data_IF_161551463657
#
_entry.id   IF_161551463657
#
_cell.length_a   1.000
_cell.length_b   1.000
_cell.length_c   1.000
_cell.angle_alpha   90.00
_cell.angle_beta   90.00
_cell.angle_gamma   90.00
#
_symmetry.space_group_name_H-M   'P 1'
#
loop_
_entity.id
_entity.type
_entity.pdbx_description
1 polymer ?
#
# COMPACT_ATOMS: atom_id res chain seq x y z
N UNK A 1 -9.77 -7.03 -6.45
CA UNK A 1 -10.29 -5.63 -6.08
C UNK A 1 -9.42 -4.60 -7.44
N UNK A 2 -8.02 -4.49 -6.52
CA UNK A 2 -7.54 -3.50 -7.66
C UNK A 2 -6.94 -3.46 -8.76
N UNK A 3 -6.18 -5.18 -8.99
CA UNK A 3 -6.12 -5.54 -10.20
C UNK A 3 -7.24 -5.88 -11.22
N UNK A 4 -8.60 -6.03 -10.64
CA UNK A 4 -9.73 -6.27 -11.59
C UNK A 4 -10.22 -5.04 -12.05
N UNK A 5 -10.22 -3.99 -10.90
CA UNK A 5 -10.68 -2.85 -11.77
C UNK A 5 -8.99 -2.48 -12.23
N UNK A 6 -8.16 -2.92 -13.23
CA UNK A 6 -7.46 -2.27 -14.09
C UNK A 6 -6.31 -1.09 -13.69
N UNK A 7 -6.12 -0.73 -11.79
CA UNK A 7 -5.19 -0.17 -11.62
C UNK A 7 -4.29 0.46 -12.16
N UNK A 8 -3.73 1.68 -12.22
CA UNK A 8 -2.36 2.06 -12.67
C UNK A 8 -1.37 2.42 -11.54
N UNK A 9 -1.73 2.12 -10.32
CA UNK A 9 -0.87 2.02 -9.23
C UNK A 9 0.36 1.13 -9.67
N UNK A 10 1.81 1.34 -9.79
CA UNK A 10 2.88 0.59 -9.79
C UNK A 10 2.86 -0.69 -9.25
N UNK A 11 3.68 -1.56 -9.62
CA UNK A 11 3.78 -3.21 -8.78
C UNK A 11 4.40 -2.68 -7.27
N UNK A 12 5.02 -1.89 -7.04
CA UNK A 12 5.18 -1.51 -5.76
C UNK A 12 4.60 -1.05 -4.99
N UNK A 13 3.47 -0.68 -5.44
CA UNK A 13 2.12 0.11 -4.68
C UNK A 13 1.34 -0.68 -4.73
N UNK A 14 0.97 -1.84 -5.37
CA UNK A 14 -0.11 -3.27 -4.94
C UNK A 14 0.84 -4.23 -3.97
N UNK A 15 1.95 -4.07 -4.27
CA UNK A 15 3.14 -5.23 -3.13
C UNK A 15 2.64 -4.87 -1.63
N UNK A 16 2.82 -3.44 -1.37
CA UNK A 16 2.86 -2.41 -0.17
C UNK A 16 1.64 -2.83 0.06
N UNK A 17 0.24 -3.06 -0.37
CA UNK A 17 -1.50 -3.19 -0.30
C UNK A 17 -1.12 -4.41 0.20
N UNK A 18 -1.03 -5.09 -0.86
CA UNK A 18 -0.84 -6.75 -0.55
C UNK A 18 -0.11 -7.80 0.48
N UNK A 19 0.94 -7.01 1.02
CA UNK A 19 1.48 -7.76 2.19
C UNK A 19 1.79 -6.86 3.36
N UNK A 20 1.77 -5.61 3.35
CA UNK A 20 1.39 -4.36 4.55
C UNK A 20 0.80 -5.29 6.30
N UNK A 21 0.47 -6.30 5.91
CA UNK A 21 -0.07 -7.11 7.04
C UNK A 21 0.98 -7.81 7.53
N UNK A 22 2.04 -8.94 6.54
CA UNK A 22 2.49 -10.05 6.61
C UNK A 22 3.74 -9.39 7.60
N UNK A 23 3.66 -8.92 8.83
CA UNK A 23 4.58 -8.70 9.51
C UNK A 23 5.65 -9.96 9.93
N UNK A 24 5.31 -11.71 9.87
CA UNK A 24 6.74 -12.53 9.88
C UNK A 24 7.51 -12.34 8.67
N UNK A 25 7.12 -11.80 7.52
CA UNK A 25 7.89 -11.83 6.52
C UNK A 25 8.91 -10.56 6.53
N UNK A 26 8.37 -9.47 6.27
CA UNK A 26 8.77 -7.64 6.32
C UNK A 26 9.55 -7.72 7.44
N UNK A 27 8.78 -8.03 8.85
CA UNK A 27 9.90 -7.23 10.08
C UNK A 27 10.52 -8.74 10.65
N UNK A 28 9.94 -9.88 10.68
CA UNK A 28 10.61 -10.82 11.54
C UNK A 28 11.58 -11.67 10.90
N UNK A 29 11.41 -11.18 9.36
CA UNK A 29 12.17 -12.56 8.02
C UNK A 29 11.67 -13.70 8.09
N UNK A 30 10.79 -14.04 8.68
CA UNK A 30 10.34 -15.58 8.23
C UNK A 30 9.75 -15.59 6.67
N UNK A 31 9.75 -16.34 6.57
CA UNK A 31 9.34 -17.40 5.08
C UNK A 31 9.87 -16.86 4.54
N UNK A 32 11.08 -16.91 4.55
CA UNK A 32 12.62 -16.50 3.04
C UNK A 32 12.08 -17.43 2.17
N UNK A 33 12.69 -18.81 2.51
CA UNK A 33 12.15 -19.92 2.15
C UNK A 33 11.04 -19.97 0.92
N UNK A 34 10.35 -19.11 1.23
CA UNK A 34 8.92 -19.10 0.26
C UNK A 34 9.40 -17.33 -1.48
N UNK A 35 10.85 -17.05 -0.65
CA UNK A 35 10.59 -15.65 -1.68
C UNK A 35 11.03 -16.26 -3.05
N UNK A 36 10.85 -15.63 -3.84
CA UNK A 36 11.90 -15.06 -5.39
C UNK A 36 12.68 -14.27 -4.73
N UNK A 37 13.82 -14.33 -6.00
CA UNK A 37 14.73 -13.32 -6.39
C UNK A 37 13.71 -11.21 -6.35
N UNK A 38 12.46 -11.65 -7.07
CA UNK A 38 12.19 -10.54 -6.65
C UNK A 38 11.22 -10.05 -5.48
N UNK A 39 11.08 -10.77 -4.63
CA UNK A 39 10.21 -10.62 -3.64
C UNK A 39 11.40 -9.39 -2.53
N UNK A 40 12.57 -9.40 -2.86
CA UNK A 40 13.70 -9.22 -2.12
C UNK A 40 13.51 -7.55 -2.10
N UNK A 41 13.31 -7.15 -3.42
CA UNK A 41 12.92 -5.53 -3.66
C UNK A 41 12.03 -5.23 -3.12
N UNK A 42 10.74 -5.84 -3.51
CA UNK A 42 9.52 -5.33 -2.92
C UNK A 42 9.25 -5.12 -1.53
N UNK A 43 10.22 -6.51 -0.76
CA UNK A 43 10.44 -6.06 0.52
C UNK A 43 10.76 -4.96 1.24
N UNK A 44 11.31 -4.68 0.62
CA UNK A 44 12.22 -2.72 0.68
C UNK A 44 11.02 -1.69 0.52
N UNK A 45 9.66 -1.67 -0.65
CA UNK A 45 8.93 -0.93 -0.14
C UNK A 45 8.35 -1.25 0.50
N UNK A 46 7.61 -2.63 0.88
CA UNK A 46 6.68 -2.84 2.03
C UNK A 46 6.91 -2.58 3.40
N UNK A 47 8.58 -1.92 3.44
CA UNK A 47 9.33 -1.87 4.78
C UNK A 47 9.07 -0.54 4.44
N UNK A 48 9.14 0.35 3.99
CA UNK A 48 9.30 1.98 3.89
C UNK A 48 7.71 2.13 4.04
N UNK A 49 6.54 1.65 3.01
CA UNK A 49 5.34 1.75 3.43
C UNK A 49 4.67 1.86 4.97
N UNK A 50 5.33 0.65 5.71
CA UNK A 50 5.06 0.67 6.85
C UNK A 50 5.53 1.60 8.00
N UNK A 51 6.53 1.98 8.09
CA UNK A 51 7.20 2.96 8.70
C UNK A 51 5.44 4.03 8.93
N UNK A 52 5.32 4.34 7.94
CA UNK A 52 3.74 5.24 7.52
C UNK A 52 2.62 4.76 8.35
N UNK A 53 2.24 3.48 7.99
CA UNK A 53 1.09 2.73 8.40
C UNK A 53 1.44 3.05 10.10
N UNK A 54 2.25 2.05 10.60
CA UNK A 54 2.86 2.16 11.93
C UNK A 54 2.84 3.92 13.29
N UNK A 55 3.56 4.38 12.15
CA UNK A 55 3.85 5.80 13.71
C UNK A 55 3.13 6.84 12.83
N UNK A 56 2.08 7.09 11.91
CA UNK A 56 1.13 8.27 11.80
C UNK A 56 0.08 8.13 12.34
N UNK A 57 -0.22 6.61 13.38
CA UNK A 57 -1.76 6.30 14.12
C UNK A 57 -0.99 7.64 15.31
N UNK A 58 -2.42 8.32 15.35
CA UNK A 58 -2.17 9.65 16.31
C UNK A 58 -3.65 9.46 16.78
N UNK A 59 -4.07 10.28 18.15
CA UNK A 59 -5.23 10.82 18.74
C UNK A 59 -6.08 12.03 17.66
N UNK A 60 -5.22 12.73 17.03
CA UNK A 60 -5.83 13.99 16.75
C UNK A 60 -5.84 13.42 15.39
N UNK A 61 -7.50 13.61 14.55
CA UNK A 61 -7.69 13.07 13.44
C UNK A 61 -7.28 14.26 12.38
N UNK A 62 -6.37 13.99 11.07
CA UNK A 62 -6.59 15.03 10.18
C UNK A 62 -8.17 15.92 9.67
N UNK A 63 -8.09 16.67 9.28
CA UNK A 63 -9.07 17.59 8.38
C UNK A 63 -9.19 17.14 7.34
N UNK A 64 -10.53 16.04 6.87
CA UNK A 64 -10.99 15.02 6.09
C UNK A 64 -11.24 16.11 4.75
N UNK A 65 -12.17 17.25 5.44
CA UNK A 65 -12.58 18.34 4.13
C UNK A 65 -11.41 18.95 3.37
N UNK A 66 -10.46 19.47 4.45
CA UNK A 66 -9.37 20.30 3.59
C UNK A 66 -8.72 18.96 2.96
N UNK A 67 -8.51 17.64 3.01
CA UNK A 67 -7.60 16.83 2.46
C UNK A 67 -8.16 16.73 1.48
N UNK A 68 -9.72 16.41 1.24
CA UNK A 68 -10.45 15.87 0.54
C UNK A 68 -10.24 15.82 -1.17
N UNK A 69 -9.97 17.51 -1.68
CA UNK A 69 -9.56 17.84 -3.00
C UNK A 69 -8.31 16.85 -3.64
N UNK A 70 -7.06 16.92 -2.49
CA UNK A 70 -5.99 15.92 -2.82
C UNK A 70 -6.17 14.88 -3.33
N UNK A 71 -6.49 14.06 -2.29
CA UNK A 71 -6.74 12.72 -2.55
C UNK A 71 -7.70 12.24 -3.72
N UNK A 72 -8.69 13.30 -3.99
CA UNK A 72 -9.58 12.82 -5.23
C UNK A 72 -8.72 12.94 -6.18
N UNK A 73 -7.87 13.81 -6.37
CA UNK A 73 -7.28 13.90 -7.89
C UNK A 73 -6.39 12.95 -7.90
N UNK A 74 -5.69 11.96 -6.98
CA UNK A 74 -5.06 10.78 -6.93
C UNK A 74 -6.15 9.62 -7.32
N UNK A 75 -6.92 9.69 -6.75
CA UNK A 75 -8.16 8.61 -7.23
C UNK A 75 -8.37 8.89 -8.76
N UNK A 76 -8.74 9.82 -8.80
CA UNK A 76 -8.89 10.62 -10.24
C UNK A 76 -7.94 9.83 -11.58
N UNK A 77 -6.54 9.84 -11.21
CA UNK A 77 -5.66 9.24 -11.50
C UNK A 77 -4.99 7.82 -11.78
N UNK A 78 -5.49 6.96 -10.95
CA UNK A 78 -5.04 5.68 -10.60
C UNK A 78 -6.38 4.81 -10.77
N UNK A 79 -7.44 5.28 -9.87
CA UNK A 79 -8.59 4.17 -9.55
C UNK A 79 -10.19 5.60 -10.07
N UNK A 80 -10.30 5.82 -10.97
CA UNK A 80 -11.20 6.54 -11.51
C UNK A 80 -12.92 6.29 -11.78
N UNK A 81 -13.75 6.65 -11.32
CA UNK A 81 -14.98 6.49 -11.86
C UNK A 81 -16.05 5.56 -10.50
N UNK A 82 -16.85 4.47 -10.77
CA UNK A 82 -17.13 3.91 -10.20
C UNK A 82 -16.38 2.17 -10.55
N UNK A 83 -16.26 1.86 -9.13
CA UNK A 83 -15.29 0.55 -8.62
C UNK A 83 -16.09 -0.82 -8.57
N UNK A 84 -16.27 -2.14 -9.02
CA UNK A 84 -16.32 -3.16 -8.70
C UNK A 84 -15.80 -3.81 -7.48
N UNK A 85 -16.41 -4.08 -6.18
CA UNK A 85 -16.60 -4.60 -5.26
C UNK A 85 -16.69 -5.93 -4.84
#
# INVERSE_FOLDING_TARGET
MLKFNETTIPEEGLAMIRYHSCYPWHNKKEYAHLMSEEDHELMDWVLEFNKFDLYTKADVRPDVQELWPYYQAIIDKYLPGQLSW
#
